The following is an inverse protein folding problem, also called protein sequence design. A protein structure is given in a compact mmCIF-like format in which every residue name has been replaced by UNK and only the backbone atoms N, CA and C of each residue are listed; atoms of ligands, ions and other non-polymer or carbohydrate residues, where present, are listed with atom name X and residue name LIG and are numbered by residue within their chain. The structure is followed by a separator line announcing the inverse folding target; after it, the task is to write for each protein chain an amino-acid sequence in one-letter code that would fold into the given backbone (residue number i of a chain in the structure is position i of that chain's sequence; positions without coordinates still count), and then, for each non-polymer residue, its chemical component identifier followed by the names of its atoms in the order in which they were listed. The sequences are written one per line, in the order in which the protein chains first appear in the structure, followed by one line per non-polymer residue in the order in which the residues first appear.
data_IF_976031903077
#
_entry.id   IF_976031903077
#
_cell.length_a   1.000
_cell.length_b   1.000
_cell.length_c   1.000
_cell.angle_alpha   90.00
_cell.angle_beta   90.00
_cell.angle_gamma   90.00
#
_symmetry.space_group_name_H-M   'P 1'
#
loop_
_entity.id
_entity.type
_entity.pdbx_description
1 polymer ?
#
# COMPACT_ATOMS: atom_id res chain seq x y z
N UNK A 1 -51.57 30.33 27.04
CA UNK A 1 -51.98 29.84 25.85
C UNK A 1 -50.88 30.49 25.02
N UNK A 2 -50.11 31.53 24.78
CA UNK A 2 -49.17 31.91 24.49
C UNK A 2 -48.40 31.47 24.07
N UNK A 3 -47.28 30.90 25.35
CA UNK A 3 -46.22 29.78 25.55
C UNK A 3 -46.42 28.61 24.93
N UNK A 4 -47.94 27.95 24.96
CA UNK A 4 -47.85 26.43 24.26
C UNK A 4 -47.63 26.75 22.86
N UNK A 5 -48.27 27.56 22.35
CA UNK A 5 -48.44 28.00 20.63
C UNK A 5 -46.82 28.42 20.59
N UNK A 6 -46.40 29.31 21.39
CA UNK A 6 -44.63 29.68 21.03
C UNK A 6 -43.73 28.27 20.91
N UNK A 7 -44.21 27.25 21.84
CA UNK A 7 -43.27 25.91 22.29
C UNK A 7 -43.82 25.03 20.73
N UNK A 8 -44.84 24.82 20.90
CA UNK A 8 -45.54 24.36 19.25
C UNK A 8 -44.93 24.45 18.21
N UNK A 9 -44.80 25.75 17.29
CA UNK A 9 -44.21 26.57 16.66
C UNK A 9 -43.05 26.23 16.59
N UNK A 10 -42.04 26.02 17.52
CA UNK A 10 -40.19 26.04 17.27
C UNK A 10 -40.24 24.60 17.67
N UNK A 11 -40.98 23.58 18.45
CA UNK A 11 -41.09 22.51 18.15
C UNK A 11 -41.28 21.58 17.24
N UNK A 12 -42.25 22.46 16.12
CA UNK A 12 -42.72 22.11 14.57
C UNK A 12 -41.59 22.15 13.79
N UNK A 13 -40.89 23.15 13.82
CA UNK A 13 -39.49 24.04 13.01
C UNK A 13 -38.90 23.33 13.27
N UNK A 14 -38.27 22.36 14.51
CA UNK A 14 -37.17 21.79 14.93
C UNK A 14 -37.54 20.27 14.20
N UNK A 15 -38.26 19.77 14.97
CA UNK A 15 -39.18 18.89 14.18
C UNK A 15 -38.82 18.44 12.44
N UNK A 16 -39.13 19.42 11.97
CA UNK A 16 -39.06 19.59 10.22
C UNK A 16 -37.43 19.88 10.04
N UNK A 17 -36.77 20.84 10.62
CA UNK A 17 -35.96 21.12 10.35
C UNK A 17 -34.88 19.99 10.63
N UNK A 18 -34.68 18.98 11.89
CA UNK A 18 -33.95 18.16 12.35
C UNK A 18 -34.49 16.43 11.23
N UNK A 19 -35.56 16.39 10.51
CA UNK A 19 -36.28 14.83 9.67
C UNK A 19 -35.16 15.63 8.16
N UNK A 20 -35.95 16.87 7.62
CA UNK A 20 -34.86 17.37 6.68
C UNK A 20 -33.17 16.98 6.73
N UNK A 21 -32.32 17.50 7.85
CA UNK A 21 -31.51 17.13 7.80
C UNK A 21 -30.71 15.69 8.01
N UNK A 22 -32.07 14.57 8.81
CA UNK A 22 -31.71 13.37 8.57
C UNK A 22 -32.04 13.06 7.06
N UNK A 23 -32.90 12.93 6.44
CA UNK A 23 -33.02 12.90 5.27
C UNK A 23 -31.96 13.02 4.13
N UNK A 24 -31.33 14.50 4.22
CA UNK A 24 -30.46 14.92 3.39
C UNK A 24 -28.87 14.47 3.79
N UNK A 25 -28.98 14.10 5.22
CA UNK A 25 -27.10 13.63 5.90
C UNK A 25 -27.90 12.19 5.18
N UNK A 26 -28.78 11.46 5.32
CA UNK A 26 -28.95 9.78 5.05
C UNK A 26 -28.75 9.48 3.47
N UNK A 27 -29.43 10.56 2.53
CA UNK A 27 -28.98 10.55 1.45
C UNK A 27 -27.79 10.60 0.77
N UNK A 28 -26.84 11.29 1.08
CA UNK A 28 -25.66 11.69 1.07
C UNK A 28 -24.54 10.65 1.45
N UNK A 29 -24.98 10.10 2.66
CA UNK A 29 -24.39 8.60 3.24
C UNK A 29 -24.97 7.68 2.01
N UNK A 30 -25.58 7.40 1.69
CA UNK A 30 -26.50 6.40 0.76
C UNK A 30 -25.43 6.36 -0.55
N UNK A 31 -25.17 7.75 -1.32
CA UNK A 31 -24.52 8.40 -2.46
C UNK A 31 -23.06 8.05 -2.16
N UNK A 32 -22.39 8.52 -1.14
CA UNK A 32 -21.50 8.03 -0.96
C UNK A 32 -20.71 6.66 -0.62
N UNK A 33 -21.79 6.04 -0.31
CA UNK A 33 -20.97 4.50 0.37
C UNK A 33 -21.76 3.76 -1.19
N UNK A 34 -22.81 3.86 -2.08
CA UNK A 34 -22.84 3.19 -3.38
C UNK A 34 -21.86 3.79 -4.13
N UNK A 35 -21.08 4.98 -4.41
CA UNK A 35 -19.88 5.26 -4.94
C UNK A 35 -18.34 4.61 -4.25
N UNK A 36 -18.77 4.13 -3.13
CA UNK A 36 -17.42 3.78 -2.67
C UNK A 36 -17.52 2.15 -2.84
N UNK A 37 -19.02 1.47 -2.59
CA UNK A 37 -19.04 -0.12 -3.71
C UNK A 37 -18.51 -0.22 -4.86
N UNK A 38 -18.81 0.43 -5.56
CA UNK A 38 -18.73 0.67 -7.06
C UNK A 38 -16.95 1.26 -7.61
N UNK A 39 -16.44 1.85 -6.73
CA UNK A 39 -14.65 2.08 -7.16
C UNK A 39 -14.75 0.73 -6.22
N UNK A 40 -14.49 0.15 -5.45
CA UNK A 40 -14.42 -1.02 -4.96
C UNK A 40 -14.60 -2.17 -5.52
N UNK A 41 -15.51 -2.43 -5.99
CA UNK A 41 -15.80 -3.71 -7.18
C UNK A 41 -15.23 -3.07 -8.37
N UNK A 42 -14.84 -2.10 -9.16
CA UNK A 42 -13.82 -2.06 -10.11
C UNK A 42 -12.56 -1.87 -10.09
N UNK A 43 -11.99 -1.75 -8.55
CA UNK A 43 -11.38 -2.28 -7.53
C UNK A 43 -10.95 -4.02 -7.85
N UNK A 44 -11.42 -4.40 -7.17
CA UNK A 44 -11.92 -6.19 -6.95
C UNK A 44 -11.83 -6.67 -8.68
N UNK A 45 -12.69 -6.28 -9.21
CA UNK A 45 -12.71 -6.65 -10.71
C UNK A 45 -11.23 -6.32 -11.64
N UNK A 46 -10.79 -4.97 -11.43
CA UNK A 46 -9.84 -4.97 -11.70
C UNK A 46 -8.79 -5.64 -11.22
N UNK A 47 -8.27 -5.76 -9.94
CA UNK A 47 -7.43 -7.08 -9.38
C UNK A 47 -7.36 -8.40 -9.99
N UNK A 48 -8.71 -8.96 -10.16
CA UNK A 48 -9.43 -9.94 -10.47
C UNK A 48 -8.87 -9.90 -11.71
N UNK A 49 -9.65 -8.76 -12.55
CA UNK A 49 -9.42 -8.94 -13.95
C UNK A 49 -8.04 -8.53 -14.67
N UNK A 50 -7.22 -8.14 -13.88
CA UNK A 50 -5.58 -8.15 -13.89
C UNK A 50 -5.14 -9.88 -14.03
N UNK A 51 -4.94 -10.21 -14.99
CA UNK A 51 -4.17 -11.65 -15.61
C UNK A 51 -2.75 -11.66 -14.41
N UNK A 52 -2.40 -12.84 -14.11
CA UNK A 52 -1.38 -13.69 -13.53
C UNK A 52 0.11 -11.86 -14.57
N UNK A 53 -0.37 -12.55 -15.10
CA UNK A 53 0.94 -10.83 -16.02
C UNK A 53 0.88 -9.85 -14.90
N UNK A 54 0.01 -8.85 -13.72
CA UNK A 54 0.48 -7.57 -13.52
C UNK A 54 1.59 -7.87 -12.42
N UNK A 55 1.73 -8.65 -11.37
CA UNK A 55 2.65 -9.60 -10.87
C UNK A 55 3.65 -9.73 -11.76
N UNK A 56 3.98 -10.46 -13.25
CA UNK A 56 4.64 -10.67 -13.86
C UNK A 56 5.54 -9.92 -14.27
N UNK A 57 4.97 -8.13 -14.41
CA UNK A 57 5.22 -7.25 -15.25
C UNK A 57 6.21 -6.49 -13.97
N UNK A 58 5.48 -6.04 -12.98
CA UNK A 58 6.45 -5.60 -11.74
C UNK A 58 7.69 -6.41 -11.55
N UNK A 59 7.22 -7.96 -11.43
CA UNK A 59 8.68 -8.53 -11.54
C UNK A 59 9.90 -8.25 -12.93
N UNK A 60 8.98 -8.23 -14.11
CA UNK A 60 10.26 -8.24 -14.95
C UNK A 60 10.72 -6.70 -14.89
N UNK A 61 9.78 -5.44 -14.92
CA UNK A 61 10.26 -4.19 -14.80
C UNK A 61 11.22 -3.99 -13.66
N UNK A 62 11.24 -5.05 -12.29
CA UNK A 62 11.85 -4.42 -11.23
C UNK A 62 13.35 -4.85 -11.46
N UNK A 63 13.51 -6.18 -12.24
CA UNK A 63 14.95 -6.89 -12.15
C UNK A 63 15.44 -6.26 -13.48
N UNK A 64 15.02 -5.79 -14.49
CA UNK A 64 15.45 -4.56 -15.34
C UNK A 64 15.81 -3.47 -14.56
N UNK A 65 15.09 -2.37 -14.23
CA UNK A 65 15.53 -1.51 -13.59
C UNK A 65 16.80 -1.78 -12.46
N UNK A 66 16.72 -2.97 -11.57
CA UNK A 66 17.60 -2.96 -10.69
C UNK A 66 18.82 -3.51 -11.80
N UNK A 67 18.93 -3.94 -12.34
CA UNK A 67 20.06 -4.61 -13.66
C UNK A 67 20.84 -3.31 -14.46
N UNK A 68 19.69 -1.96 -14.40
CA UNK A 68 20.23 -0.95 -14.92
C UNK A 68 21.10 0.10 -14.14
N UNK A 69 20.25 0.12 -12.55
CA UNK A 69 21.15 0.51 -11.41
C UNK A 69 22.13 0.05 -11.18
N UNK A 70 22.67 -1.16 -11.56
CA UNK A 70 23.65 -2.07 -10.86
C UNK A 70 25.07 -1.71 -11.65
N UNK A 71 24.41 -1.53 -12.84
CA UNK A 71 25.84 -1.11 -14.02
C UNK A 71 26.14 0.24 -13.89
N UNK A 72 24.88 1.29 -13.88
CA UNK A 72 25.53 2.54 -13.83
C UNK A 72 25.91 3.34 -12.55
N UNK A 73 26.07 2.01 -11.54
CA UNK A 73 26.68 2.40 -10.40
C UNK A 73 28.19 2.92 -9.96
N UNK A 74 28.32 3.24 -9.18
CA UNK A 74 29.37 4.44 -8.87
C UNK A 74 30.04 5.01 -10.03
N UNK A 75 28.67 5.41 -10.84
CA UNK A 75 29.04 6.64 -12.17
C UNK A 75 29.04 8.20 -11.79
N UNK A 76 29.79 8.76 -11.73
CA UNK A 76 29.94 10.22 -11.41
C UNK A 76 28.46 11.05 -11.76
N UNK A 77 28.24 10.54 -12.95
CA UNK A 77 26.71 11.51 -13.38
C UNK A 77 25.70 11.17 -12.72
N UNK A 78 25.54 9.96 -11.72
CA UNK A 78 24.60 9.06 -11.51
C UNK A 78 24.82 8.96 -9.73
N UNK A 79 25.36 10.26 -9.11
CA UNK A 79 25.53 9.62 -8.02
C UNK A 79 24.46 9.48 -6.85
N UNK A 80 23.21 10.22 -7.45
CA UNK A 80 21.71 9.66 -6.81
C UNK A 80 21.26 8.69 -7.29
N UNK A 81 21.49 7.14 -8.22
CA UNK A 81 21.61 6.24 -7.95
C UNK A 81 22.65 5.11 -7.32
N UNK A 82 23.55 5.64 -7.15
CA UNK A 82 24.19 4.85 -6.06
C UNK A 82 24.04 5.25 -4.59
N UNK A 83 23.79 6.26 -4.27
CA UNK A 83 23.00 6.59 -2.99
C UNK A 83 22.04 5.72 -2.88
N UNK A 84 20.74 5.64 -3.63
CA UNK A 84 19.83 4.74 -3.65
C UNK A 84 19.97 3.43 -3.19
N UNK A 85 20.42 2.84 -4.23
CA UNK A 85 21.18 1.47 -4.25
C UNK A 85 21.87 0.96 -3.10
N UNK A 86 22.49 2.00 -2.56
CA UNK A 86 23.23 2.24 -1.10
C UNK A 86 22.42 1.43 -0.18
N UNK A 87 21.53 2.73 -0.25
CA UNK A 87 20.19 2.37 0.98
C UNK A 87 19.45 1.59 0.70
N UNK A 88 19.30 0.42 -0.71
CA UNK A 88 18.08 -0.33 -0.68
C UNK A 88 19.04 -1.65 -0.30
N UNK A 89 20.40 -1.45 -0.19
CA UNK A 89 21.55 -2.73 -0.21
C UNK A 89 21.10 -3.06 2.07
N UNK A 90 21.53 -1.53 2.35
CA UNK A 90 21.00 -1.55 4.27
C UNK A 90 20.13 -1.92 4.52
N UNK A 91 18.57 -1.51 4.15
CA UNK A 91 17.59 -1.27 4.32
C UNK A 91 16.99 -2.74 4.43
N UNK A 92 17.19 -2.96 3.13
CA UNK A 92 16.34 -4.74 2.92
C UNK A 92 17.50 -5.79 3.13
N UNK A 93 18.95 -5.68 3.60
CA UNK A 93 20.15 -6.63 3.54
C UNK A 93 20.85 -7.56 2.50
N UNK A 94 20.53 -7.06 1.59
CA UNK A 94 20.96 -7.52 0.39
C UNK A 94 22.13 -6.82 -0.22
N UNK A 95 22.75 -7.95 -1.64
CA UNK A 95 23.83 -7.01 -1.92
C UNK A 95 23.59 -8.03 -3.46
N UNK A 96 24.08 -7.09 -4.60
CA UNK A 96 24.00 -6.89 -5.78
C UNK A 96 22.08 -7.68 -6.09
N UNK A 97 22.04 -8.21 -7.38
CA UNK A 97 20.61 -8.80 -7.97
C UNK A 97 20.13 -9.61 -7.66
N UNK A 98 20.62 -10.70 -7.63
CA UNK A 98 20.04 -12.29 -7.68
C UNK A 98 20.85 -12.80 -6.62
N UNK A 99 22.16 -12.02 -6.06
CA UNK A 99 23.66 -12.62 -5.51
C UNK A 99 24.64 -11.24 -5.19
N UNK A 100 25.07 -11.62 -4.62
CA UNK A 100 26.68 -10.65 -4.22
C UNK A 100 27.57 -10.75 -5.35
N UNK A 101 27.48 -11.66 -6.33
CA UNK A 101 28.41 -12.36 -7.86
C UNK A 101 27.97 -11.63 -8.83
N UNK A 102 26.72 -11.09 -8.65
CA UNK A 102 26.42 -10.17 -9.54
C UNK A 102 27.17 -8.38 -9.86
N UNK A 103 28.02 -8.56 -8.50
CA UNK A 103 28.99 -7.20 -8.63
C UNK A 103 30.44 -7.45 -9.99
N UNK A 104 30.84 -9.08 -9.82
CA UNK A 104 31.54 -9.49 -10.95
C UNK A 104 31.57 -9.07 -11.85
N UNK A 105 29.98 -8.73 -13.00
CA UNK A 105 29.81 -8.27 -13.94
C UNK A 105 30.20 -6.77 -14.37
N UNK A 106 30.03 -6.01 -12.98
CA UNK A 106 29.79 -4.35 -13.54
C UNK A 106 30.94 -3.96 -13.30
N UNK A 107 31.34 -2.75 -14.26
CA UNK A 107 32.83 -1.92 -14.46
C UNK A 107 32.98 -1.31 -12.69
N UNK A 108 32.14 -1.12 -11.93
CA UNK A 108 32.35 -1.08 -10.43
C UNK A 108 33.42 -1.91 -9.99
N UNK A 109 33.42 -2.99 -9.98
CA UNK A 109 34.58 -4.31 -9.67
C UNK A 109 35.49 -4.58 -10.53
N UNK A 110 35.51 -4.35 -11.88
CA UNK A 110 36.64 -4.52 -12.79
C UNK A 110 36.50 -5.92 -13.39
N UNK A 111 35.99 -6.55 -13.24
CA UNK A 111 35.84 -8.01 -13.25
C UNK A 111 36.35 -8.83 -12.04
N UNK A 112 36.63 -8.10 -10.46
CA UNK A 112 37.11 -8.89 -9.64
C UNK A 112 35.87 -9.12 -8.74
N UNK A 113 36.02 -10.68 -8.24
CA UNK A 113 35.56 -11.60 -7.41
C UNK A 113 35.12 -11.53 -6.44
N UNK A 114 35.76 -10.29 -5.33
CA UNK A 114 35.76 -10.16 -4.22
C UNK A 114 35.80 -8.53 -3.92
N UNK A 115 35.32 -8.07 -4.68
CA UNK A 115 34.78 -6.36 -4.64
C UNK A 115 33.38 -6.61 -4.91
N UNK A 116 32.76 -6.02 -3.49
CA UNK A 116 31.56 -5.26 -4.08
C UNK A 116 31.40 -3.46 -2.88
N UNK A 117 29.97 -2.90 -2.87
CA UNK A 117 30.27 -1.99 -2.19
C UNK A 117 30.08 -1.94 -0.72
N UNK A 118 30.29 -0.82 0.14
CA UNK A 118 30.50 -1.23 1.70
C UNK A 118 29.01 -1.52 2.00
N UNK A 119 28.58 -0.67 1.48
CA UNK A 119 26.79 -0.88 1.97
C UNK A 119 26.13 -2.34 1.76
N UNK A 120 26.90 -3.34 1.13
CA UNK A 120 26.88 -4.36 1.22
C UNK A 120 27.15 -5.78 2.41
N UNK A 121 27.86 -4.61 3.32
CA UNK A 121 28.14 -4.90 4.46
C UNK A 121 27.27 -5.51 5.86
N UNK A 122 27.39 -6.79 6.42
CA UNK A 122 26.20 -6.81 7.43
C UNK A 122 26.96 -5.47 8.64
N UNK A 123 28.05 -5.04 8.53
CA UNK A 123 28.50 -4.11 9.38
C UNK A 123 29.02 -3.10 8.88
N UNK A 124 28.45 -2.13 9.11
CA UNK A 124 28.63 -0.39 7.86
C UNK A 124 30.18 -0.07 8.47
N UNK A 125 31.30 -0.92 7.83
CA UNK A 125 32.48 -0.52 7.93
C UNK A 125 33.38 -0.24 6.62
N UNK A 126 34.16 0.97 7.02
CA UNK A 126 35.01 1.90 5.69
C UNK A 126 35.58 0.61 5.01
N UNK A 127 35.62 0.05 3.52
CA UNK A 127 36.47 -0.91 3.27
C UNK A 127 36.74 -2.33 2.96
N UNK A 128 34.98 -2.70 4.00
CA UNK A 128 34.45 -3.87 4.48
C UNK A 128 34.45 -4.49 2.88
N UNK A 129 33.64 -3.80 1.79
CA UNK A 129 33.57 -4.61 0.61
C UNK A 129 34.34 -5.16 -0.40
N UNK A 130 36.16 -4.95 0.59
CA UNK A 130 37.12 -5.25 -0.55
C UNK A 130 37.80 -6.60 0.54
N UNK A 131 37.69 -7.69 -0.36
CA UNK A 131 38.61 -9.34 0.21
C UNK A 131 37.55 -9.09 1.27
N UNK A 132 36.12 -9.17 1.28
CA UNK A 132 35.46 -9.48 2.07
C UNK A 132 35.52 -11.32 2.22
N UNK A 133 34.89 -11.81 3.77
CA UNK A 133 34.60 -13.15 3.67
C UNK A 133 32.94 -13.06 3.55
N UNK A 134 32.90 -14.02 2.87
CA UNK A 134 31.43 -14.18 2.94
C UNK A 134 29.74 -14.27 3.93
N UNK A 135 30.85 -14.06 5.62
CA UNK A 135 29.88 -14.08 6.15
C UNK A 135 29.66 -12.58 6.80
N UNK A 136 30.97 -11.70 6.21
CA UNK A 136 30.91 -10.27 6.15
C UNK A 136 29.61 -9.34 5.60
N UNK A 137 29.17 -10.13 4.97
CA UNK A 137 28.28 -9.32 3.41
C UNK A 137 26.97 -9.56 3.78
N UNK A 138 26.25 -9.13 3.14
CA UNK A 138 24.59 -9.98 2.71
C UNK A 138 24.64 -10.79 1.60
N UNK A 139 24.81 -12.11 1.48
CA UNK A 139 25.07 -13.04 0.39
C UNK A 139 23.51 -13.10 -0.56
N UNK A 140 21.97 -12.60 -0.14
CA UNK A 140 21.07 -12.74 -1.03
C UNK A 140 20.80 -11.58 -1.97
N UNK A 141 20.24 -11.65 -2.88
CA UNK A 141 20.21 -10.53 -3.89
C UNK A 141 19.18 -9.33 -3.33
N UNK A 142 19.11 -8.60 -4.15
CA UNK A 142 17.84 -7.20 -3.52
C UNK A 142 16.46 -7.31 -4.33
N UNK A 143 16.41 -8.15 -5.67
CA UNK A 143 15.72 -8.11 -6.40
C UNK A 143 14.82 -9.22 -5.73
N UNK A 144 15.52 -10.43 -4.61
CA UNK A 144 15.01 -11.73 -4.33
C UNK A 144 14.06 -10.75 -3.10
N UNK A 145 14.53 -10.09 -2.38
CA UNK A 145 14.57 -9.86 -1.32
C UNK A 145 13.39 -8.63 -1.20
N UNK A 146 13.38 -7.68 -2.19
CA UNK A 146 12.74 -6.56 -2.48
C UNK A 146 11.07 -7.39 -3.10
N UNK A 147 11.23 -8.36 -3.74
CA UNK A 147 10.07 -9.10 -4.29
C UNK A 147 9.39 -9.79 -3.40
N UNK A 148 10.04 -10.23 -2.49
CA UNK A 148 9.88 -10.65 -1.25
C UNK A 148 8.75 -10.22 -0.71
N UNK A 149 9.01 -8.59 0.08
CA UNK A 149 8.92 -7.89 0.85
C UNK A 149 7.40 -7.27 -0.04
N UNK A 150 7.52 -6.85 -0.99
CA UNK A 150 6.38 -6.49 -1.88
C UNK A 150 5.22 -7.65 -1.87
N UNK A 151 5.24 -8.97 -2.01
CA UNK A 151 4.24 -9.65 -2.02
C UNK A 151 3.57 -9.68 -0.41
N UNK A 152 4.64 -9.83 0.13
CA UNK A 152 4.11 -10.10 1.36
C UNK A 152 3.55 -8.72 2.20
N UNK A 153 4.17 -7.40 1.97
CA UNK A 153 3.50 -6.18 1.71
C UNK A 153 1.87 -5.95 1.41
N UNK A 154 1.88 -6.48 0.14
CA UNK A 154 0.64 -6.62 -0.56
C UNK A 154 -0.28 -7.52 -0.08
N UNK A 155 0.11 -8.36 0.13
CA UNK A 155 -1.00 -9.50 0.89
C UNK A 155 -1.86 -9.02 1.81
N UNK A 156 -0.93 -7.96 3.39
CA UNK A 156 -1.38 -7.48 3.99
C UNK A 156 -2.45 -6.25 3.76
N UNK A 157 -1.92 -5.57 2.86
CA UNK A 157 -2.78 -4.68 2.34
C UNK A 157 -4.17 -5.16 1.59
N UNK A 158 -4.60 -6.11 0.91
CA UNK A 158 -5.41 -6.94 0.45
C UNK A 158 -6.49 -7.35 1.72
N UNK A 159 -5.81 -7.95 2.71
CA UNK A 159 -6.20 -8.47 3.88
C UNK A 159 -7.18 -7.36 4.91
N UNK A 160 -6.57 -6.17 4.89
CA UNK A 160 -6.80 -4.90 5.47
C UNK A 160 -8.40 -4.49 4.48
N UNK A 161 -8.25 -4.33 3.68
CA UNK A 161 -8.87 -3.94 2.51
C UNK A 161 -10.02 -5.10 2.27
N UNK A 162 -10.27 -6.05 2.24
CA UNK A 162 -11.22 -7.17 2.54
C UNK A 162 -11.96 -7.20 3.93
N UNK A 163 -11.25 -6.96 4.77
CA UNK A 163 -11.29 -6.58 6.32
C UNK A 163 -12.69 -5.49 6.19
N UNK A 164 -12.19 -4.35 5.61
CA UNK A 164 -12.65 -3.13 6.13
C UNK A 164 -14.41 -3.14 4.78
N UNK A 165 -14.15 -4.07 3.82
CA UNK A 165 -15.06 -3.84 3.32
C UNK A 165 -16.25 -4.61 3.66
N UNK A 166 -16.34 -5.92 4.35
CA UNK A 166 -16.77 -6.79 5.12
C UNK A 166 -17.55 -5.77 6.20
N UNK A 167 -16.67 -5.55 7.08
CA UNK A 167 -17.32 -4.26 8.13
C UNK A 167 -18.49 -2.95 7.49
N UNK A 168 -17.88 -2.44 6.43
CA UNK A 168 -18.81 -1.89 5.54
C UNK A 168 -19.73 -2.70 4.90
N UNK A 169 -20.26 -3.78 4.90
CA UNK A 169 -21.39 -4.00 4.23
C UNK A 169 -22.51 -4.63 5.46
N UNK A 170 -22.06 -5.03 6.49
CA UNK A 170 -22.49 -5.67 8.11
C UNK A 170 -23.01 -4.28 8.50
N UNK A 171 -22.18 -3.03 8.71
CA UNK A 171 -23.25 -1.52 9.04
C UNK A 171 -23.92 -1.16 8.01
N UNK A 172 -23.95 -1.26 6.43
CA UNK A 172 -25.21 -1.10 5.87
C UNK A 172 -26.37 -2.02 5.78
N UNK A 173 -25.76 -3.22 6.16
CA UNK A 173 -27.29 -4.37 6.76
C UNK A 173 -28.01 -3.83 8.35
N UNK A 174 -27.31 -3.73 8.96
CA UNK A 174 -27.37 -2.81 10.31
C UNK A 174 -28.38 -1.21 10.19
N UNK A 175 -27.65 -0.66 9.39
CA UNK A 175 -28.77 0.64 9.34
C UNK A 175 -29.89 0.37 8.87
N UNK A 176 -29.39 -0.07 7.82
CA UNK A 176 -31.40 -0.97 6.67
C UNK A 176 -32.51 -1.07 7.91
N UNK A 177 -31.87 -2.46 9.24
CA UNK A 177 -32.50 -2.96 9.67
C UNK A 177 -33.42 -1.50 10.84
N UNK A 178 -31.67 -0.78 11.14
CA UNK A 178 -32.65 0.07 12.56
C UNK A 178 -33.62 1.28 11.54
N UNK A 179 -33.13 1.43 9.93
CA UNK A 179 -34.92 2.52 9.63
C UNK A 179 -35.73 1.87 9.70
N UNK A 180 -35.55 0.55 9.12
CA UNK A 180 -37.24 -0.32 9.24
C UNK A 180 -37.85 -0.62 10.30
N UNK A 181 -36.66 -0.04 11.48
CA UNK A 181 -37.69 -0.36 12.61
C UNK A 181 -38.14 0.83 13.69
N UNK A 182 -37.49 1.91 13.00
CA UNK A 182 -37.79 3.16 13.18
C UNK A 182 -38.92 3.61 12.42
N UNK A 183 -39.14 3.28 11.26
CA UNK A 183 -40.03 3.69 10.36
C UNK A 183 -41.15 3.22 10.63
N UNK A 184 -40.99 1.62 10.71
CA UNK A 184 -42.27 1.01 11.75
C UNK A 184 -42.94 1.82 13.02
N UNK A 185 -41.95 2.24 14.01
CA UNK A 185 -42.42 3.00 15.43
C UNK A 185 -43.10 3.82 15.25
N UNK A 186 -42.52 4.68 13.95
CA UNK A 186 -43.33 6.01 13.51
C UNK A 186 -44.89 5.93 13.08
N UNK A 187 -44.75 4.75 12.57
CA UNK A 187 -46.27 4.63 12.13
C UNK A 187 -47.55 4.02 12.74
N UNK A 188 -47.10 3.90 13.88
CA UNK A 188 -48.04 3.44 15.14
C UNK A 188 -47.91 4.53 16.38
N UNK A 189 -47.31 5.26 16.28
CA UNK A 189 -47.42 6.50 16.70
C UNK A 189 -48.38 7.33 16.24
#
# INVERSE_FOLDING_TARGET
MAVGIYVQLKVGDLAELQTVKFLTGSILIIAVGAVIAVVSFFGCCGAVKENRCFLCLIETNLNKDLNKSLIDYGRKDHDDITKAYDTLQQQEKCCGINNYRDWQRTPFSNGSHSVVPDSCCQKKKAGCGKNFQDKDIYGEGCYVKVKSLLKDNLMVIFGVGLAVAFIQVLAMIFSMVLICKISKQSEYA
#
